data_IF_392906345569
#
_entry.id   IF_392906345569
#
_cell.length_a   1.000
_cell.length_b   1.000
_cell.length_c   1.000
_cell.angle_alpha   90.00
_cell.angle_beta   90.00
_cell.angle_gamma   90.00
#
_symmetry.space_group_name_H-M   'P 1'
#
loop_
_entity.id
_entity.type
_entity.pdbx_description
1 polymer ?
#
# COMPACT_ATOMS: atom_id res chain seq x y z
N UNK A 1 -30.40 8.19 -17.28
CA UNK A 1 -29.58 8.86 -16.21
C UNK A 1 -28.24 7.71 -15.81
N UNK A 2 -27.25 7.45 -16.25
CA UNK A 2 -26.57 6.34 -16.22
C UNK A 2 -26.05 7.00 -14.43
N UNK A 3 -25.98 6.16 -13.57
CA UNK A 3 -24.96 6.09 -12.41
C UNK A 3 -23.96 5.67 -12.66
N UNK A 4 -22.97 6.75 -12.01
CA UNK A 4 -21.24 6.58 -11.82
C UNK A 4 -21.09 5.57 -11.68
N UNK A 5 -20.33 4.38 -12.04
CA UNK A 5 -19.59 3.59 -11.41
C UNK A 5 -19.05 4.04 -10.42
N UNK A 6 -19.04 3.58 -9.04
CA UNK A 6 -17.98 3.84 -7.96
C UNK A 6 -16.68 3.79 -8.25
N UNK A 7 -15.92 4.48 -7.46
CA UNK A 7 -13.94 5.07 -7.80
C UNK A 7 -13.75 3.98 -7.41
N UNK A 8 -12.80 3.35 -8.67
CA UNK A 8 -12.11 1.91 -8.62
C UNK A 8 -10.75 2.29 -7.49
N UNK A 9 -11.10 0.99 -6.32
CA UNK A 9 -9.76 1.12 -5.41
C UNK A 9 -8.10 1.17 -5.79
N UNK A 10 -7.67 1.33 -5.98
CA UNK A 10 -5.69 1.28 -6.03
C UNK A 10 -5.85 0.64 -4.27
N UNK A 11 -5.18 -0.79 -4.21
CA UNK A 11 -5.05 -1.36 -3.61
C UNK A 11 -3.79 -1.61 -3.52
N UNK A 12 -2.80 -1.46 -2.37
CA UNK A 12 -1.54 -1.91 -2.43
C UNK A 12 -0.81 -2.07 -1.17
N UNK A 13 0.24 -2.70 -1.47
CA UNK A 13 1.38 -3.61 -0.14
C UNK A 13 3.01 -2.71 -1.12
N UNK A 14 3.61 -2.91 0.28
CA UNK A 14 4.63 -2.09 -0.27
C UNK A 14 5.59 -3.12 1.13
N UNK A 15 7.16 -3.19 1.27
CA UNK A 15 7.71 -3.35 1.93
C UNK A 15 8.91 -2.63 2.00
N UNK A 16 9.68 -2.12 3.01
CA UNK A 16 10.54 -1.44 3.49
C UNK A 16 12.44 -1.99 4.21
N UNK A 17 13.11 -1.47 3.31
CA UNK A 17 14.61 -2.23 3.95
C UNK A 17 15.38 -1.00 4.29
N UNK A 18 16.59 -1.01 4.82
CA UNK A 18 16.94 0.09 4.98
C UNK A 18 18.37 -0.24 3.86
N UNK A 19 18.87 0.59 3.51
CA UNK A 19 20.14 1.07 2.51
C UNK A 19 20.82 1.07 3.12
N UNK A 20 22.47 0.71 2.83
CA UNK A 20 23.46 0.93 3.43
C UNK A 20 24.01 2.36 4.41
N UNK A 21 23.19 3.01 4.01
CA UNK A 21 23.28 5.04 4.80
C UNK A 21 22.42 4.64 5.93
N UNK A 22 21.25 3.59 6.25
CA UNK A 22 20.60 3.10 6.66
C UNK A 22 19.09 4.09 6.73
N UNK A 23 18.92 4.54 5.47
CA UNK A 23 17.73 5.18 4.96
C UNK A 23 16.64 4.21 4.99
N UNK A 24 15.33 4.89 5.25
CA UNK A 24 14.39 3.97 4.86
C UNK A 24 13.95 3.92 3.30
N UNK A 25 13.96 2.63 2.47
CA UNK A 25 13.76 2.78 1.22
C UNK A 25 12.56 1.63 0.80
N UNK A 26 11.75 2.27 -0.11
CA UNK A 26 10.90 0.63 -0.46
C UNK A 26 12.09 -0.45 -1.08
N UNK A 27 11.58 -1.45 -0.42
CA UNK A 27 12.29 -2.90 -1.05
C UNK A 27 12.15 -3.23 -2.50
N UNK A 28 10.85 -2.68 -3.16
CA UNK A 28 10.30 -2.95 -4.78
C UNK A 28 9.36 -1.84 -4.70
N UNK A 29 9.26 -2.28 -6.17
CA UNK A 29 8.00 -1.19 -6.73
C UNK A 29 6.64 -1.26 -5.97
N UNK A 30 5.94 -0.37 -5.69
CA UNK A 30 4.05 -0.26 -5.89
C UNK A 30 3.55 -1.89 -6.28
N UNK A 31 2.98 -2.72 -5.45
CA UNK A 31 1.94 -4.03 -5.86
C UNK A 31 1.07 -3.77 -5.95
N UNK A 32 0.36 -3.84 -6.86
CA UNK A 32 -1.50 -3.59 -6.68
C UNK A 32 -1.85 -5.35 -6.40
N UNK A 33 -3.16 -4.89 -5.74
CA UNK A 33 -3.87 -6.33 -5.41
C UNK A 33 -5.02 -6.30 -5.66
N UNK A 34 -6.11 -7.41 -5.56
CA UNK A 34 -7.09 -7.63 -6.41
C UNK A 34 -8.26 -7.19 -5.21
N UNK A 35 -7.42 -7.59 -4.12
CA UNK A 35 -8.81 -6.74 -2.65
C UNK A 35 -7.76 -6.66 -1.30
N UNK A 36 -8.47 -5.98 -0.81
CA UNK A 36 -7.86 -5.79 0.47
C UNK A 36 -7.63 -6.89 1.16
N UNK A 37 -8.32 -7.64 1.55
CA UNK A 37 -7.69 -8.84 2.02
C UNK A 37 -6.45 -9.27 1.61
N UNK A 38 -6.46 -9.78 0.28
CA UNK A 38 -5.02 -10.06 -0.45
C UNK A 38 -3.98 -9.10 -0.34
N UNK A 39 -3.99 -7.88 -0.28
CA UNK A 39 -2.90 -6.89 0.21
C UNK A 39 -2.44 -7.11 1.57
N UNK A 40 -3.81 -6.98 2.50
CA UNK A 40 -3.34 -7.37 4.08
C UNK A 40 -2.56 -8.75 4.37
N UNK A 41 -2.95 -9.74 3.80
CA UNK A 41 -2.15 -10.97 3.90
C UNK A 41 -0.84 -10.77 2.91
N UNK A 42 -0.51 -10.32 2.08
CA UNK A 42 0.75 -9.99 1.24
C UNK A 42 2.06 -9.40 2.20
N UNK A 43 1.33 -8.24 2.80
CA UNK A 43 2.43 -7.41 3.94
C UNK A 43 2.29 -7.71 4.37
N UNK A 44 1.69 -8.82 5.73
CA UNK A 44 2.39 -9.77 6.47
C UNK A 44 2.95 -10.70 6.32
N UNK A 45 2.66 -11.60 5.44
CA UNK A 45 3.97 -12.02 4.97
C UNK A 45 5.32 -11.70 4.62
N UNK A 46 5.17 -10.23 3.55
CA UNK A 46 6.39 -9.98 3.86
C UNK A 46 7.25 -9.37 5.80
N UNK A 47 6.09 -8.91 6.21
CA UNK A 47 6.90 -8.58 7.64
C UNK A 47 7.24 -9.86 8.28
N UNK A 48 6.33 -11.27 8.03
CA UNK A 48 6.50 -12.36 9.24
C UNK A 48 7.95 -13.00 8.43
N UNK A 49 8.29 -12.20 7.00
CA UNK A 49 9.63 -12.74 6.52
C UNK A 49 11.12 -12.31 7.36
N UNK A 50 10.84 -11.46 8.33
CA UNK A 50 11.92 -10.70 9.06
C UNK A 50 12.94 -10.25 8.14
N UNK A 51 12.78 -10.33 6.93
CA UNK A 51 13.89 -9.61 6.16
C UNK A 51 13.41 -8.13 5.55
N UNK A 52 12.24 -7.83 6.10
CA UNK A 52 12.41 -6.14 5.92
C UNK A 52 11.88 -5.46 6.95
N UNK A 53 12.71 -3.90 6.91
CA UNK A 53 12.26 -2.78 7.91
C UNK A 53 11.01 -2.59 8.49
N UNK A 54 10.34 -2.72 7.56
CA UNK A 54 8.97 -2.65 8.22
C UNK A 54 8.11 -3.20 6.29
N UNK A 55 6.25 -3.08 6.75
CA UNK A 55 5.54 -3.36 5.49
C UNK A 55 4.08 -2.53 5.79
N UNK A 56 3.57 -2.41 4.69
CA UNK A 56 2.70 -1.85 5.11
C UNK A 56 1.51 -1.86 3.43
N UNK A 57 0.54 -2.15 3.67
CA UNK A 57 -1.11 -1.87 2.67
C UNK A 57 -1.76 -1.27 3.18
N UNK A 58 -2.63 -0.66 1.58
CA UNK A 58 -3.30 0.69 1.83
C UNK A 58 -4.13 0.38 0.76
N UNK A 59 -4.99 1.22 0.87
CA UNK A 59 -6.12 1.52 -0.41
C UNK A 59 -6.47 2.97 -0.17
N UNK A 60 -6.75 3.25 -1.80
CA UNK A 60 -7.45 4.73 -1.45
C UNK A 60 -8.26 4.60 -2.98
N UNK A 61 -9.18 5.77 -2.86
CA UNK A 61 -10.29 5.95 -4.10
C UNK A 61 -9.59 6.47 -5.51
N UNK A 62 -9.48 6.03 -6.17
CA UNK A 62 -9.00 6.39 -7.98
C UNK A 62 -10.30 6.94 -8.65
N UNK A 63 -10.99 8.44 -8.59
CA UNK A 63 -11.77 8.56 -9.36
C UNK A 63 -10.97 8.96 -11.11
N UNK A 64 -11.08 7.88 -11.96
CA UNK A 64 -10.61 7.65 -12.90
C UNK A 64 -11.16 9.17 -14.04
N UNK A 65 -12.56 9.40 -13.40
CA UNK A 65 -13.17 10.55 -14.43
C UNK A 65 -12.76 12.19 -14.46
N UNK A 66 -12.46 12.57 -12.95
CA UNK A 66 -11.70 13.42 -12.23
C UNK A 66 -10.14 13.57 -11.81
N UNK A 67 -9.84 12.40 -12.47
CA UNK A 67 -8.37 12.53 -11.85
C UNK A 67 -8.09 12.78 -10.76
N UNK A 68 -8.80 12.61 -8.93
CA UNK A 68 -8.83 12.35 -8.45
C UNK A 68 -8.47 11.37 -7.47
N UNK A 69 -7.49 11.49 -6.16
CA UNK A 69 -7.13 10.15 -5.34
C UNK A 69 -7.56 10.76 -3.96
N UNK A 70 -8.47 9.85 -3.53
CA UNK A 70 -8.57 9.95 -2.01
C UNK A 70 -7.68 10.07 -1.00
N UNK A 71 -7.77 10.44 0.45
CA UNK A 71 -6.93 10.09 1.45
C UNK A 71 -6.59 8.63 1.45
N UNK A 72 -5.55 8.16 1.44
CA UNK A 72 -4.93 6.29 1.87
C UNK A 72 -5.59 6.14 3.32
N UNK A 73 -6.24 4.73 3.27
CA UNK A 73 -6.66 4.02 4.04
C UNK A 73 -5.79 2.68 4.20
N UNK A 74 -4.86 2.81 5.44
CA UNK A 74 -4.30 1.44 5.96
C UNK A 74 -4.87 0.33 6.48
N UNK A 75 -4.44 -0.49 6.01
CA UNK A 75 -5.14 -1.56 5.95
C UNK A 75 -4.07 -2.62 6.95
N UNK A 76 -2.85 -2.90 6.85
CA UNK A 76 -1.97 -2.86 7.73
C UNK A 76 -0.85 -2.16 7.53
N UNK A 77 0.23 -1.94 8.90
CA UNK A 77 1.44 -1.58 8.83
C UNK A 77 1.95 -1.68 9.96
N UNK A 78 3.13 -2.54 9.40
CA UNK A 78 4.12 -3.33 11.00
C UNK A 78 5.70 -2.54 10.68
N UNK A 79 6.28 -2.35 11.20
CA UNK A 79 7.92 -1.81 11.56
C UNK A 79 8.17 -0.25 10.85
N UNK A 80 9.17 0.16 10.21
CA UNK A 80 9.51 0.87 9.99
C UNK A 80 8.93 1.17 8.47
N UNK A 81 7.96 2.65 8.62
CA UNK A 81 6.93 2.85 7.36
C UNK A 81 7.01 4.20 7.32
N UNK A 82 6.95 4.47 6.06
CA UNK A 82 6.67 6.37 5.93
C UNK A 82 5.18 6.55 6.24
N UNK A 83 5.22 7.59 6.98
CA UNK A 83 4.19 8.18 7.17
C UNK A 83 3.61 8.65 5.87
N UNK A 84 1.60 8.09 5.57
CA UNK A 84 1.38 8.21 4.17
C UNK A 84 0.84 9.62 4.43
N UNK A 85 0.29 10.53 3.11
CA UNK A 85 0.25 11.84 3.08
C UNK A 85 -0.84 11.71 1.56
#
# INVERSE_FOLDING_TARGET
MSTPAPPTKLIVYLAFVRDEEGELQPAFDAREAQSEAAAKQQAHLLWSSGKYAGAIAWWRSADLLNGEFGEPVVLFSEGEVPEMD
#
